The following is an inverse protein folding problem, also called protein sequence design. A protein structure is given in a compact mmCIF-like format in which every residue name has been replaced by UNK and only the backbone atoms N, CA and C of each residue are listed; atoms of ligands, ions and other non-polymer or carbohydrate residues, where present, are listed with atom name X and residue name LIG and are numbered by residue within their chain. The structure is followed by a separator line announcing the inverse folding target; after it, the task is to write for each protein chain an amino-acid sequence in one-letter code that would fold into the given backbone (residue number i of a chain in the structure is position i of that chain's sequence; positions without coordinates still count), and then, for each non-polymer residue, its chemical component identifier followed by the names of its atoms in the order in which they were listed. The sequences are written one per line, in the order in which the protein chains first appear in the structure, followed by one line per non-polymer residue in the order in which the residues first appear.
data_IF_033057598359
#
_entry.id   IF_033057598359
#
_cell.length_a   1.000
_cell.length_b   1.000
_cell.length_c   1.000
_cell.angle_alpha   90.00
_cell.angle_beta   90.00
_cell.angle_gamma   90.00
#
_symmetry.space_group_name_H-M   'P 1'
#
loop_
_entity.id
_entity.type
_entity.pdbx_description
1 polymer ?
#
# COMPACT_ATOMS: atom_id res chain seq x y z
N UNK A 1 4.73 -10.09 5.39
CA UNK A 1 4.38 -9.30 6.29
C UNK A 1 4.03 -7.77 6.14
N UNK A 2 3.51 -7.07 5.83
CA UNK A 2 3.58 -5.37 5.40
C UNK A 2 4.76 -4.41 6.43
N UNK A 3 4.24 -4.87 7.94
CA UNK A 3 4.76 -4.36 8.65
C UNK A 3 6.51 -4.54 8.70
N UNK A 4 6.80 -5.77 8.30
CA UNK A 4 8.11 -5.99 8.38
C UNK A 4 9.06 -5.43 7.03
N UNK A 5 8.61 -5.59 5.83
CA UNK A 5 8.86 -4.73 4.52
C UNK A 5 9.14 -3.32 5.18
N UNK A 6 8.47 -2.74 5.14
CA UNK A 6 8.27 -1.80 5.95
C UNK A 6 9.56 -0.88 6.24
N UNK A 7 9.66 -1.72 7.74
CA UNK A 7 10.83 -1.51 8.70
C UNK A 7 11.93 -2.14 7.94
N UNK A 8 12.24 -3.27 7.40
CA UNK A 8 13.44 -3.35 6.52
C UNK A 8 14.13 -2.72 5.66
N UNK A 9 12.61 -1.72 4.98
CA UNK A 9 12.69 -0.80 4.08
C UNK A 9 13.50 0.93 4.53
N UNK A 10 13.51 0.91 6.02
CA UNK A 10 14.01 2.09 7.11
C UNK A 10 12.25 3.12 6.82
N UNK A 11 11.46 2.70 6.62
CA UNK A 11 10.41 3.21 6.30
C UNK A 11 9.92 3.11 8.14
N UNK A 12 9.45 4.56 8.40
CA UNK A 12 7.98 4.36 9.73
C UNK A 12 6.90 4.02 9.28
N UNK A 13 6.78 2.65 9.93
CA UNK A 13 5.45 1.78 9.38
C UNK A 13 4.25 2.61 10.30
N UNK A 14 3.32 3.52 9.32
CA UNK A 14 2.15 4.17 9.99
C UNK A 14 0.81 3.32 9.14
N UNK A 15 -0.19 4.05 9.54
CA UNK A 15 -1.61 3.77 9.27
C UNK A 15 -1.40 3.74 7.74
N UNK A 16 -1.49 4.58 7.18
CA UNK A 16 -1.34 5.34 5.78
C UNK A 16 -0.22 4.70 4.84
N UNK A 17 0.70 4.13 5.25
CA UNK A 17 1.35 3.32 4.55
C UNK A 17 1.07 1.69 4.50
N UNK A 18 0.43 1.12 5.39
CA UNK A 18 0.13 -0.21 5.42
C UNK A 18 -1.14 -0.44 4.42
N UNK A 19 -1.74 0.90 4.28
CA UNK A 19 -3.50 0.54 3.52
C UNK A 19 -2.99 0.55 2.22
N UNK A 20 -2.09 1.57 2.08
CA UNK A 20 -1.46 1.88 0.23
C UNK A 20 -1.19 0.36 0.05
N UNK A 21 -0.05 -0.13 0.71
CA UNK A 21 0.36 -1.60 0.39
C UNK A 21 -0.38 -2.17 0.46
N UNK A 22 -1.93 -3.14 1.33
CA UNK A 22 -3.00 -3.52 1.08
C UNK A 22 -3.30 -3.65 0.03
N UNK A 23 -3.76 -2.44 -0.54
CA UNK A 23 -4.41 -1.72 -2.01
C UNK A 23 -3.32 -2.59 -2.93
N UNK A 24 -2.09 -2.32 -2.92
CA UNK A 24 -0.90 -3.11 -3.85
C UNK A 24 -0.60 -4.25 -3.88
N UNK A 25 -1.07 -4.95 -2.99
CA UNK A 25 -0.55 -6.65 -3.17
C UNK A 25 -1.99 -6.95 -3.23
N UNK A 26 -3.17 -6.19 -3.20
CA UNK A 26 -4.55 -7.69 -3.92
C UNK A 26 -4.71 -7.29 -5.37
N UNK A 27 -4.13 -6.03 -5.88
CA UNK A 27 -4.56 -6.16 -7.37
C UNK A 27 -4.02 -6.79 -8.57
N UNK A 28 -3.10 -7.79 -7.87
CA UNK A 28 -2.43 -8.90 -8.93
C UNK A 28 -1.33 -8.47 -9.87
N UNK A 29 -1.53 -8.82 -11.18
CA UNK A 29 -0.85 -8.20 -11.95
C UNK A 29 -1.12 -6.48 -13.31
N UNK A 30 -1.49 -5.83 -12.16
CA UNK A 30 -2.32 -4.26 -12.79
C UNK A 30 -1.47 -3.64 -12.08
N UNK A 31 -1.37 -2.65 -13.14
CA UNK A 31 -0.73 -1.09 -12.82
C UNK A 31 -2.08 -0.09 -12.12
N UNK A 32 -1.51 0.62 -11.05
CA UNK A 32 -2.56 1.45 -10.70
C UNK A 32 -1.53 2.74 -10.59
N UNK A 33 -2.80 3.73 -11.23
CA UNK A 33 -2.16 5.19 -11.07
C UNK A 33 -2.23 5.74 -9.60
N UNK A 34 -1.72 6.58 -9.07
CA UNK A 34 -2.38 7.23 -7.99
C UNK A 34 -3.82 7.57 -7.33
N UNK A 35 -4.33 7.70 -8.74
CA UNK A 35 -5.81 8.08 -8.56
C UNK A 35 -6.53 7.19 -8.43
N UNK A 36 -6.11 5.80 -9.15
CA UNK A 36 -6.77 4.59 -8.54
C UNK A 36 -6.71 3.84 -6.99
N UNK A 37 -5.42 4.27 -6.61
CA UNK A 37 -5.23 3.82 -5.39
C UNK A 37 -5.59 4.86 -4.23
N UNK A 38 -6.09 6.31 -4.61
CA UNK A 38 -6.64 6.97 -3.66
C UNK A 38 -8.54 6.28 -3.70
N UNK A 39 -8.76 6.17 -4.92
CA UNK A 39 -10.47 5.67 -5.50
C UNK A 39 -10.55 4.69 -4.61
N UNK A 40 -9.47 3.32 -4.65
CA UNK A 40 -9.30 2.20 -3.93
C UNK A 40 -9.69 2.31 -1.93
N UNK A 41 -8.87 3.29 -1.89
CA UNK A 41 -9.00 3.71 -0.35
C UNK A 41 -10.11 4.25 0.41
N UNK A 42 -10.93 5.15 -0.35
CA UNK A 42 -12.60 5.74 -0.22
C UNK A 42 -13.79 4.75 -0.37
N UNK A 43 -13.58 3.77 -0.93
CA UNK A 43 -14.68 3.06 -0.95
C UNK A 43 -14.39 2.09 -0.15
#
# INVERSE_FOLDING_TARGET
MPQKDLKNAGLKVTLPRLKVLEVLEDEGPHHLSAEDVYRKLIA
#
